data_IF_783603170987
#
_entry.id   IF_783603170987
#
_cell.length_a   1.000
_cell.length_b   1.000
_cell.length_c   1.000
_cell.angle_alpha   90.00
_cell.angle_beta   90.00
_cell.angle_gamma   90.00
#
_symmetry.space_group_name_H-M   'P 1'
#
loop_
_entity.id
_entity.type
_entity.pdbx_description
1 polymer ?
#
# COMPACT_ATOMS: atom_id res chain seq x y z
N UNK A 1 3.75 -4.53 13.91
CA UNK A 1 2.43 -4.00 13.53
C UNK A 1 1.49 -5.08 13.03
N UNK A 2 0.20 -4.82 13.08
CA UNK A 2 -0.80 -5.82 12.74
C UNK A 2 -1.46 -5.53 11.38
N UNK A 3 -2.38 -4.55 11.36
CA UNK A 3 -2.97 -4.08 10.11
C UNK A 3 -1.93 -3.27 9.36
N UNK A 4 -0.80 -3.14 10.04
CA UNK A 4 0.39 -2.49 9.56
C UNK A 4 0.72 -2.88 8.14
N UNK A 5 1.02 -4.14 8.00
CA UNK A 5 1.36 -4.76 6.73
C UNK A 5 0.32 -4.43 5.67
N UNK A 6 -0.96 -4.56 6.03
CA UNK A 6 -2.06 -4.20 5.17
C UNK A 6 -1.96 -2.76 4.73
N UNK A 7 -1.78 -1.88 5.70
CA UNK A 7 -1.69 -0.45 5.47
C UNK A 7 -0.50 -0.10 4.63
N UNK A 8 0.53 -0.90 4.72
CA UNK A 8 1.71 -0.64 3.96
C UNK A 8 1.46 -0.91 2.50
N UNK A 9 0.79 -2.01 2.21
CA UNK A 9 0.51 -2.36 0.84
C UNK A 9 -0.59 -1.48 0.31
N UNK A 10 -1.37 -0.93 1.22
CA UNK A 10 -2.41 0.01 0.87
C UNK A 10 -1.76 1.22 0.20
N UNK A 11 -0.57 1.50 0.68
CA UNK A 11 0.24 2.57 0.19
C UNK A 11 0.85 2.23 -1.14
N UNK A 12 1.41 1.02 -1.19
CA UNK A 12 2.01 0.51 -2.42
C UNK A 12 0.99 0.53 -3.54
N UNK A 13 -0.24 0.21 -3.16
CA UNK A 13 -1.37 0.18 -4.07
C UNK A 13 -1.41 1.44 -4.93
N UNK A 14 -1.59 2.57 -4.25
CA UNK A 14 -1.74 3.83 -4.91
C UNK A 14 -0.50 4.20 -5.72
N UNK A 15 0.66 3.79 -5.22
CA UNK A 15 1.93 4.06 -5.88
C UNK A 15 2.06 3.25 -7.18
N UNK A 16 1.83 1.95 -7.09
CA UNK A 16 1.92 1.07 -8.24
C UNK A 16 0.88 1.45 -9.31
N UNK A 17 -0.31 1.82 -8.86
CA UNK A 17 -1.37 2.25 -9.73
C UNK A 17 -1.09 3.63 -10.31
N UNK A 18 -0.57 4.51 -9.49
CA UNK A 18 -0.30 5.88 -9.90
C UNK A 18 0.82 5.98 -10.92
N UNK A 19 1.84 5.16 -10.77
CA UNK A 19 2.92 5.13 -11.70
C UNK A 19 2.76 3.93 -12.58
N UNK A 20 2.17 4.19 -13.69
CA UNK A 20 1.96 3.21 -14.72
C UNK A 20 1.82 3.91 -16.07
N UNK A 21 2.92 4.19 -16.74
#
# INVERSE_FOLDING_TARGET
GILDIKNKVSNLFKKIKGEKX
#
